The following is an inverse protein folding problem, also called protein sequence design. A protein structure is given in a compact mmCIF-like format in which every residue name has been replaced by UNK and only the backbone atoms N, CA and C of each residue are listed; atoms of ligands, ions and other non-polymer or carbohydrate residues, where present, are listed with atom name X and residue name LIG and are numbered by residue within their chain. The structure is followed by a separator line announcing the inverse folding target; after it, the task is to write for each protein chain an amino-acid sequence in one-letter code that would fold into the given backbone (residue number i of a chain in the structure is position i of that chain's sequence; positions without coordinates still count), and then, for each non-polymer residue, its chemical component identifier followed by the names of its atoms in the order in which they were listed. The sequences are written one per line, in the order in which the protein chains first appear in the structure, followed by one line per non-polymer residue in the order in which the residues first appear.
data_IF_734100534927
#
_entry.id   IF_734100534927
#
_cell.length_a   1.000
_cell.length_b   1.000
_cell.length_c   1.000
_cell.angle_alpha   90.00
_cell.angle_beta   90.00
_cell.angle_gamma   90.00
#
_symmetry.space_group_name_H-M   'P 1'
#
loop_
_entity.id
_entity.type
_entity.pdbx_description
1 polymer ?
#
# COMPACT_ATOMS: atom_id res chain seq x y z
N UNK A 1 -7.34 21.68 5.74
CA UNK A 1 -7.24 21.67 3.93
C UNK A 1 -7.55 19.84 3.75
N UNK A 2 -8.48 19.10 2.53
CA UNK A 2 -8.56 17.55 2.63
C UNK A 2 -7.11 17.44 2.25
N UNK A 3 -6.72 16.26 2.30
CA UNK A 3 -5.89 15.26 1.47
C UNK A 3 -5.81 15.02 -0.17
N UNK A 4 -4.76 15.15 -0.60
CA UNK A 4 -4.96 14.45 -1.81
C UNK A 4 -5.10 13.01 -2.43
N UNK A 5 -5.21 12.71 -3.18
CA UNK A 5 -4.90 11.32 -3.43
C UNK A 5 -3.18 11.37 -3.65
N UNK A 6 -2.55 12.06 -3.75
CA UNK A 6 -0.94 11.64 -4.00
C UNK A 6 -0.73 11.64 -2.32
N UNK A 7 -1.77 12.41 -1.76
CA UNK A 7 -0.93 12.53 -0.18
C UNK A 7 -1.50 10.98 0.42
N UNK A 8 -2.54 10.49 -0.10
CA UNK A 8 -2.54 9.48 0.75
C UNK A 8 -1.87 8.07 0.31
N UNK A 9 -1.63 8.29 -1.58
CA UNK A 9 -0.18 7.20 -2.22
C UNK A 9 0.92 7.27 -1.57
N UNK A 10 1.64 8.61 -1.32
CA UNK A 10 2.41 8.36 -0.05
C UNK A 10 2.55 7.90 0.62
N UNK A 11 1.82 7.72 1.90
CA UNK A 11 1.45 7.23 3.16
C UNK A 11 1.31 6.09 2.74
N UNK A 12 0.81 5.36 1.51
CA UNK A 12 0.64 3.78 1.34
C UNK A 12 2.08 3.06 1.12
N UNK A 13 2.81 4.12 0.61
CA UNK A 13 3.98 3.66 -0.35
C UNK A 13 4.91 4.11 1.03
N UNK A 14 4.83 4.15 2.39
CA UNK A 14 5.28 4.22 3.68
C UNK A 14 4.92 2.43 4.12
N UNK A 15 3.94 1.87 3.79
CA UNK A 15 3.70 0.90 4.43
C UNK A 15 4.57 -0.39 3.41
N UNK A 16 4.33 0.25 2.09
CA UNK A 16 5.11 -1.11 1.38
C UNK A 16 6.90 -0.87 1.85
N UNK A 17 7.30 0.44 2.13
CA UNK A 17 8.92 0.44 2.80
C UNK A 17 9.18 -0.24 4.09
N UNK A 18 8.20 -0.32 4.98
CA UNK A 18 7.87 -1.10 6.14
C UNK A 18 7.95 -2.86 5.46
N UNK A 19 7.35 -2.63 4.98
CA UNK A 19 6.94 -4.54 4.02
C UNK A 19 8.44 -4.65 3.83
N UNK A 20 8.89 -3.85 2.88
CA UNK A 20 9.95 -4.05 2.01
C UNK A 20 11.38 -4.59 3.01
N UNK A 21 11.56 -3.49 3.79
CA UNK A 21 12.34 -3.43 5.39
C UNK A 21 12.60 -4.86 5.63
N UNK A 22 11.29 -5.30 6.51
CA UNK A 22 11.27 -6.28 6.63
C UNK A 22 11.57 -7.77 6.11
N UNK A 23 11.49 -7.94 4.67
CA UNK A 23 11.52 -8.77 4.30
C UNK A 23 12.84 -9.25 3.87
N UNK A 24 13.49 -7.91 3.51
CA UNK A 24 15.18 -7.91 3.50
C UNK A 24 16.09 -8.66 4.54
N UNK A 25 15.24 -8.04 5.83
CA UNK A 25 15.52 -8.88 7.40
C UNK A 25 16.16 -10.43 7.42
N UNK A 26 14.55 -11.06 6.53
CA UNK A 26 14.24 -12.55 7.17
C UNK A 26 14.73 -13.33 5.49
N UNK A 27 15.41 -12.84 4.11
CA UNK A 27 16.13 -13.50 3.71
C UNK A 27 14.60 -14.67 2.72
N UNK A 28 15.01 -15.04 1.63
CA UNK A 28 14.53 -16.37 0.50
C UNK A 28 13.17 -16.33 0.38
N UNK A 29 12.40 -16.33 1.65
CA UNK A 29 11.20 -17.17 1.29
C UNK A 29 10.28 -15.49 1.19
N UNK A 30 10.93 -14.34 0.99
CA UNK A 30 9.93 -13.05 1.10
C UNK A 30 10.32 -12.84 -0.46
N UNK A 31 10.61 -13.53 -1.20
CA UNK A 31 11.14 -13.16 -2.77
C UNK A 31 9.22 -12.97 -3.44
N UNK A 32 8.53 -13.75 -3.38
CA UNK A 32 7.39 -13.47 -3.35
C UNK A 32 6.70 -12.02 -3.15
N UNK A 33 6.66 -11.87 -1.48
CA UNK A 33 6.67 -10.38 -1.28
C UNK A 33 7.45 -9.40 -1.54
N UNK A 34 8.27 -9.59 -2.05
CA UNK A 34 8.92 -8.39 -2.29
C UNK A 34 8.72 -8.34 -3.96
N UNK A 35 8.36 -8.92 -4.92
CA UNK A 35 7.88 -8.97 -6.49
C UNK A 35 6.22 -8.64 -6.02
N UNK A 36 5.52 -8.84 -5.47
CA UNK A 36 4.13 -8.61 -4.96
C UNK A 36 4.24 -6.48 -4.86
N UNK A 37 5.08 -6.91 -3.72
CA UNK A 37 5.39 -4.90 -3.11
C UNK A 37 5.39 -4.18 -4.25
N UNK A 38 6.75 -5.06 -4.99
CA UNK A 38 7.23 -3.65 -6.36
C UNK A 38 5.94 -3.66 -7.57
N UNK A 39 4.89 -4.49 -7.68
CA UNK A 39 3.70 -4.13 -8.43
C UNK A 39 2.81 -3.47 -7.95
N UNK A 40 2.98 -3.67 -6.68
CA UNK A 40 1.16 -2.44 -5.84
C UNK A 40 1.78 -1.05 -6.00
N UNK A 41 3.15 -1.30 -5.74
CA UNK A 41 3.82 0.24 -5.92
C UNK A 41 3.59 0.82 -6.83
N UNK A 42 4.04 -0.11 -8.23
CA UNK A 42 3.49 0.57 -9.26
C UNK A 42 2.52 1.17 -9.92
N UNK A 43 1.48 0.10 -9.51
CA UNK A 43 0.11 0.74 -9.51
C UNK A 43 -0.21 1.67 -8.90
N UNK A 44 0.35 2.16 -7.50
CA UNK A 44 -0.35 3.02 -6.49
C UNK A 44 0.21 4.83 -7.36
N UNK A 45 1.66 4.35 -7.76
CA UNK A 45 2.68 5.38 -8.77
C UNK A 45 1.76 5.61 -10.04
N UNK A 46 1.30 4.88 -10.79
CA UNK A 46 0.25 5.19 -11.89
C UNK A 46 -0.95 6.23 -11.64
N UNK A 47 -1.81 5.63 -10.26
CA UNK A 47 -2.72 6.81 -9.68
C UNK A 47 -2.39 8.05 -9.34
N UNK A 48 -1.22 7.78 -8.95
CA UNK A 48 -0.50 9.21 -8.31
C UNK A 48 -0.46 10.49 -9.42
N UNK A 49 -0.24 9.66 -10.88
CA UNK A 49 0.38 9.97 -12.00
C UNK A 49 -0.68 10.74 -12.30
N UNK A 50 -1.63 10.02 -12.50
CA UNK A 50 -3.12 10.44 -13.10
C UNK A 50 -3.74 11.49 -11.93
N UNK A 51 -4.17 10.63 -10.73
CA UNK A 51 -5.09 11.80 -10.36
C UNK A 51 -4.57 12.10 -9.01
N UNK A 52 -3.41 12.47 -9.19
CA UNK A 52 -2.54 12.99 -7.92
C UNK A 52 -3.38 14.02 -7.36
N UNK A 53 -3.22 15.50 -7.81
CA UNK A 53 -3.57 16.69 -7.26
C UNK A 53 -5.11 16.44 -7.17
N UNK A 54 -5.90 15.44 -7.13
CA UNK A 54 -7.82 14.98 -7.15
C UNK A 54 -7.53 15.26 -4.90
N UNK A 55 -8.47 15.57 -5.18
CA UNK A 55 -8.86 15.46 -3.13
C UNK A 55 -9.16 14.25 -2.89
N UNK A 56 -9.04 13.30 -2.33
CA UNK A 56 -9.13 12.29 -1.99
C UNK A 56 -10.38 11.89 -1.19
N UNK A 57 -11.04 10.86 -2.51
CA UNK A 57 -12.52 11.00 -1.33
C UNK A 57 -12.70 10.35 0.12
N UNK A 58 -13.35 10.40 0.82
CA UNK A 58 -13.80 10.25 2.11
C UNK A 58 -13.61 8.65 2.16
N UNK A 59 -12.93 8.29 3.63
CA UNK A 59 -13.00 7.43 4.07
C UNK A 59 -11.28 7.29 3.39
N UNK A 60 -10.89 6.96 2.47
CA UNK A 60 -9.34 6.99 1.87
C UNK A 60 -8.26 6.92 2.63
N UNK A 61 -8.48 8.31 3.74
CA UNK A 61 -7.10 8.35 4.49
C UNK A 61 -7.59 7.44 5.70
N UNK A 62 -8.53 7.11 6.48
CA UNK A 62 -8.65 5.78 7.44
C UNK A 62 -8.16 4.48 6.41
N UNK A 63 -8.10 4.30 5.19
CA UNK A 63 -8.30 3.02 4.88
C UNK A 63 -6.57 2.91 4.59
N UNK A 64 -6.01 4.32 3.94
CA UNK A 64 -4.43 4.42 3.96
C UNK A 64 -3.67 4.20 5.44
N UNK A 65 -4.31 4.01 6.52
CA UNK A 65 -3.86 4.65 7.89
C UNK A 65 -3.88 2.89 8.41
N UNK A 66 -4.98 2.28 7.93
CA UNK A 66 -4.62 0.89 8.41
C UNK A 66 -4.22 0.16 7.80
N UNK A 67 -3.65 0.69 6.40
CA UNK A 67 -2.94 -0.44 5.48
C UNK A 67 -1.33 0.13 5.89
N UNK A 68 -0.92 1.13 6.34
CA UNK A 68 0.13 1.45 6.87
C UNK A 68 0.72 0.65 8.40
N UNK A 69 -0.49 0.65 9.27
CA UNK A 69 -0.41 0.29 10.59
C UNK A 69 -0.40 -1.48 10.77
N UNK A 70 -1.46 -2.01 9.84
CA UNK A 70 -0.83 -3.32 9.49
C UNK A 70 0.32 -3.79 9.12
N UNK A 71 1.09 -2.83 8.39
CA UNK A 71 2.24 -3.13 7.67
C UNK A 71 3.26 -3.64 8.82
N UNK A 72 3.02 -3.22 9.89
CA UNK A 72 3.58 -2.82 10.81
C UNK A 72 4.08 -3.95 11.75
N UNK A 73 2.67 -4.57 11.85
CA UNK A 73 1.99 -6.16 12.45
C UNK A 73 2.56 -7.38 11.44
N UNK A 74 3.16 -6.98 10.22
CA UNK A 74 3.40 -8.26 9.52
C UNK A 74 4.97 -8.80 10.00
N UNK A 75 5.02 -10.13 10.31
CA UNK A 75 6.57 -10.78 10.92
C UNK A 75 6.69 -12.08 9.83
N UNK A 76 5.94 -12.45 9.22
CA UNK A 76 5.97 -13.76 8.72
C UNK A 76 5.78 -13.51 7.13
N UNK A 77 6.30 -14.29 6.23
CA UNK A 77 5.63 -14.61 4.42
C UNK A 77 3.97 -14.57 4.41
N UNK A 78 3.44 -15.65 4.89
CA UNK A 78 2.00 -15.90 5.03
C UNK A 78 1.23 -14.16 5.69
N UNK A 79 1.56 -13.89 6.41
CA UNK A 79 0.69 -12.33 6.88
C UNK A 79 1.16 -11.27 5.36
N UNK A 80 2.45 -11.25 5.35
CA UNK A 80 2.66 -10.13 4.18
C UNK A 80 1.82 -10.32 2.95
N UNK A 81 1.41 -12.07 2.36
CA UNK A 81 0.91 -12.34 1.15
C UNK A 81 -0.54 -11.91 1.37
N UNK A 82 -1.28 -12.36 2.60
CA UNK A 82 -2.69 -11.98 2.93
C UNK A 82 -2.52 -10.13 3.32
N UNK A 83 -1.79 -10.03 3.63
CA UNK A 83 -1.99 -7.68 3.45
C UNK A 83 -1.74 -7.31 1.96
N UNK A 84 -0.79 -7.80 1.27
CA UNK A 84 -0.59 -7.80 -0.10
C UNK A 84 -1.92 -8.13 -1.14
N UNK A 85 -2.47 -9.51 -0.55
CA UNK A 85 -4.00 -9.50 -1.51
C UNK A 85 -5.04 -9.02 -0.95
N UNK A 86 -5.16 -8.13 -0.12
CA UNK A 86 -6.07 -7.50 0.52
C UNK A 86 -6.60 -6.40 0.26
N UNK A 87 -5.25 -5.30 1.35
CA UNK A 87 -5.40 -4.05 1.76
C UNK A 87 -5.35 -2.92 0.72
N UNK A 88 -3.96 -3.35 0.12
CA UNK A 88 -3.49 -2.50 -1.27
C UNK A 88 -5.08 -2.25 -2.60
N UNK A 89 -5.89 -3.43 -2.42
CA UNK A 89 -6.99 -3.29 -3.03
C UNK A 89 -8.45 -2.29 -2.68
N UNK A 90 -8.30 -2.78 -1.36
CA UNK A 90 -9.12 -1.56 -0.50
C UNK A 90 -8.61 -0.04 -0.37
N UNK A 91 -7.53 -0.06 0.01
CA UNK A 91 -6.80 1.16 -0.48
C UNK A 91 -6.90 1.86 -1.94
N UNK A 92 -7.51 0.79 -2.88
CA UNK A 92 -7.35 1.54 -4.40
C UNK A 92 -8.47 1.55 -4.50
N UNK A 93 -9.67 0.77 -3.91
CA UNK A 93 -11.06 1.12 -3.90
C UNK A 93 -11.62 1.92 -3.21
N UNK A 94 -10.94 2.35 -2.14
CA UNK A 94 -11.24 3.98 -1.41
C UNK A 94 -11.21 4.96 -2.16
N UNK A 95 -9.83 5.00 -2.73
CA UNK A 95 -9.07 6.07 -3.83
C UNK A 95 -10.25 6.44 -5.03
N UNK A 96 -11.19 5.54 -5.35
CA UNK A 96 -12.24 5.33 -6.71
C UNK A 96 -11.85 4.45 -7.33
N UNK A 97 -10.20 3.87 -7.89
CA UNK A 97 -10.29 3.21 -9.04
C UNK A 97 -10.83 1.48 -8.71
N UNK A 98 -10.97 0.70 -9.78
CA UNK A 98 -11.93 -0.45 -9.89
C UNK A 98 -10.36 -1.69 -9.37
N UNK A 99 -11.22 -2.34 -8.79
CA UNK A 99 -10.69 -3.57 -8.46
C UNK A 99 -9.98 -4.14 -9.46
#
# INVERSE_FOLDING_TARGET
MAATVADCIARALEGFTVLATTAEAVEDEWQYVTDLGTVWRGRFAQVAAARGTEPAPAGAAEAITALTAEAGLVTDPHRAIDWLSTLPQVALAALGEPA
#
